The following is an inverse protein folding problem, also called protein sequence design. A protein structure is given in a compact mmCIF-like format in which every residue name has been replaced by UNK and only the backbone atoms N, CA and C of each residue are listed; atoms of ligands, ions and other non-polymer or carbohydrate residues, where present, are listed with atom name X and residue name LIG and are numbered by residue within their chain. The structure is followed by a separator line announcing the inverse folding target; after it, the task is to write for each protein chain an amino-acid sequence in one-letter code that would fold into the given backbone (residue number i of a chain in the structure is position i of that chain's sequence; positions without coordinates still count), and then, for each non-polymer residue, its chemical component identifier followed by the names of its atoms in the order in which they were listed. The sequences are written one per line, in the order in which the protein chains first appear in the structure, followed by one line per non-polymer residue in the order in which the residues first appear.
data_IF_708864711146
#
_entry.id   IF_708864711146
#
_cell.length_a   1.000
_cell.length_b   1.000
_cell.length_c   1.000
_cell.angle_alpha   90.00
_cell.angle_beta   90.00
_cell.angle_gamma   90.00
#
_symmetry.space_group_name_H-M   'P 1'
#
loop_
_entity.id
_entity.type
_entity.pdbx_description
1 polymer ?
#
# COMPACT_ATOMS: atom_id res chain seq x y z
N UNK A 1 7.17 -2.12 3.91
CA UNK A 1 7.40 -1.93 5.23
C UNK A 1 7.21 -0.38 5.74
N UNK A 2 6.77 0.16 6.74
CA UNK A 2 6.65 1.60 7.37
C UNK A 2 7.70 2.31 6.81
N UNK A 3 9.09 2.33 7.40
CA UNK A 3 10.29 3.07 7.36
C UNK A 3 9.95 2.94 6.09
N UNK A 4 10.33 2.58 4.57
CA UNK A 4 10.41 2.54 3.34
C UNK A 4 9.09 3.90 3.09
N UNK A 5 8.17 3.67 3.29
CA UNK A 5 7.09 4.53 3.11
C UNK A 5 6.89 5.63 3.54
N UNK A 6 7.43 6.20 4.42
CA UNK A 6 7.82 7.63 5.22
C UNK A 6 8.65 7.80 4.67
N UNK A 7 9.53 7.39 3.99
CA UNK A 7 10.82 8.11 3.34
C UNK A 7 10.15 8.41 1.92
N UNK A 8 9.39 7.37 1.46
CA UNK A 8 8.82 7.98 -0.15
C UNK A 8 8.14 8.74 0.36
N UNK A 9 7.21 9.20 1.14
CA UNK A 9 6.58 9.94 1.61
C UNK A 9 6.90 11.55 1.79
N UNK A 10 7.94 11.48 2.73
CA UNK A 10 8.92 12.65 3.06
C UNK A 10 9.33 13.85 1.77
N UNK A 11 10.08 12.14 1.19
CA UNK A 11 10.49 12.63 -0.28
C UNK A 11 9.67 13.45 -1.20
N UNK A 12 8.31 12.44 -1.53
CA UNK A 12 7.47 13.17 -2.97
C UNK A 12 6.89 14.45 -2.37
N UNK A 13 6.68 14.47 -0.92
CA UNK A 13 6.21 15.63 0.10
C UNK A 13 6.99 16.89 -0.18
N UNK A 14 8.21 16.69 -0.14
CA UNK A 14 9.41 17.75 0.70
C UNK A 14 8.99 18.35 2.17
N UNK A 15 8.95 17.78 2.73
CA UNK A 15 8.40 17.01 4.41
C UNK A 15 9.62 16.66 5.33
N UNK A 16 9.17 17.24 6.87
CA UNK A 16 10.00 16.74 7.68
C UNK A 16 9.49 15.14 7.69
N UNK A 17 10.81 14.12 7.95
CA UNK A 17 10.13 13.00 7.89
C UNK A 17 9.12 12.38 9.21
N UNK A 18 9.09 13.03 9.90
CA UNK A 18 8.15 12.84 11.64
C UNK A 18 7.19 13.74 11.11
N UNK A 19 6.74 14.85 10.76
CA UNK A 19 5.83 14.66 10.05
C UNK A 19 5.10 13.93 8.65
N UNK A 20 5.72 13.25 7.78
CA UNK A 20 5.31 12.23 6.99
C UNK A 20 5.03 11.15 7.71
N UNK A 21 5.92 10.61 9.20
CA UNK A 21 5.46 9.53 9.19
C UNK A 21 3.92 9.62 10.33
N UNK A 22 3.93 11.00 11.04
CA UNK A 22 2.33 10.90 10.85
C UNK A 22 1.45 10.73 9.80
N UNK A 23 1.45 11.68 9.10
CA UNK A 23 0.46 11.61 8.03
C UNK A 23 0.24 9.90 7.19
N UNK A 24 1.47 8.88 7.53
CA UNK A 24 1.32 7.60 6.54
C UNK A 24 0.51 7.12 7.99
N UNK A 25 0.72 7.27 9.75
CA UNK A 25 0.09 6.90 10.23
C UNK A 25 -1.39 7.01 10.37
N UNK A 26 -1.89 7.83 10.47
CA UNK A 26 -3.14 8.80 10.13
C UNK A 26 -4.05 8.12 9.08
N UNK A 27 -3.18 7.95 7.85
CA UNK A 27 -3.82 7.40 6.34
C UNK A 27 -4.17 5.88 6.85
N UNK A 28 -3.28 5.33 7.31
CA UNK A 28 -3.40 4.30 7.76
C UNK A 28 -4.77 4.05 8.65
N UNK A 29 -4.92 4.31 10.00
CA UNK A 29 -5.76 4.32 10.79
C UNK A 29 -6.81 4.66 10.27
N UNK A 30 -6.70 5.97 9.48
CA UNK A 30 -8.24 5.75 9.01
C UNK A 30 -8.69 4.98 7.47
N UNK A 31 -8.42 4.23 7.08
CA UNK A 31 -8.62 3.48 6.10
C UNK A 31 -8.61 2.31 6.96
N UNK A 32 -7.94 1.83 7.99
CA UNK A 32 -8.57 0.48 8.96
C UNK A 32 -10.27 1.08 9.79
N UNK A 33 -10.78 2.36 10.12
CA UNK A 33 -11.61 2.48 10.26
C UNK A 33 -12.27 2.48 9.30
N UNK A 34 -12.22 3.12 7.95
CA UNK A 34 -13.66 2.84 7.23
C UNK A 34 -14.01 1.79 6.77
N UNK A 35 -12.86 1.21 6.26
CA UNK A 35 -12.82 -0.68 6.16
C UNK A 35 -14.19 -1.54 7.48
N UNK A 36 -13.86 -0.82 8.65
CA UNK A 36 -14.56 -1.96 9.61
C UNK A 36 -15.48 -1.03 9.40
N UNK A 37 -15.61 0.18 9.34
CA UNK A 37 -17.36 0.69 9.63
C UNK A 37 -18.53 0.15 8.53
N UNK A 38 -17.90 0.66 7.31
CA UNK A 38 -18.49 0.18 6.04
C UNK A 38 -18.54 -0.91 5.26
N UNK A 39 -18.04 -1.91 6.03
CA UNK A 39 -17.86 -3.22 5.16
C UNK A 39 -17.22 -4.34 6.15
N UNK A 40 -17.17 -3.73 7.27
CA UNK A 40 -16.97 -5.19 8.52
C UNK A 40 -15.83 -5.87 8.00
N UNK A 41 -14.53 -5.56 7.41
CA UNK A 41 -13.65 -5.63 7.29
C UNK A 41 -12.28 -5.63 8.00
N UNK A 42 -11.59 -6.11 8.05
CA UNK A 42 -10.42 -5.98 8.50
C UNK A 42 -9.59 -5.87 6.84
N UNK A 43 -9.03 -4.00 6.89
CA UNK A 43 -8.50 -3.69 5.87
C UNK A 43 -7.02 -4.46 5.37
N UNK A 44 -6.18 -4.95 6.48
CA UNK A 44 -4.96 -5.51 6.39
C UNK A 44 -5.06 -6.76 5.85
N UNK A 45 -6.50 -7.70 6.55
CA UNK A 45 -6.55 -9.44 5.75
C UNK A 45 -5.96 -9.56 4.53
N UNK A 46 -5.16 -10.06 4.25
CA UNK A 46 -4.70 -10.93 2.91
C UNK A 46 -6.09 -11.46 1.97
N UNK A 47 -6.90 -12.06 2.85
CA UNK A 47 -8.07 -12.74 1.95
C UNK A 47 -8.43 -11.96 1.14
N UNK A 48 -8.74 -10.56 1.41
CA UNK A 48 -9.57 -9.42 0.96
C UNK A 48 -8.90 -9.20 -0.45
N UNK A 49 -7.59 -9.80 -1.02
CA UNK A 49 -7.05 -9.29 -2.01
C UNK A 49 -6.47 -10.59 -2.76
N UNK A 50 -5.98 -10.47 -3.93
CA UNK A 50 -6.00 -11.88 -5.25
C UNK A 50 -4.62 -11.92 -4.91
N UNK A 51 -3.35 -10.34 -4.33
CA UNK A 51 -2.52 -10.36 -4.07
C UNK A 51 -1.93 -9.39 -3.31
N UNK A 52 -1.07 -9.44 -2.67
CA UNK A 52 -0.42 -8.54 -1.90
C UNK A 52 1.19 -8.48 -1.88
N UNK A 53 1.53 -7.36 -2.44
CA UNK A 53 3.40 -6.83 -2.48
C UNK A 53 3.37 -6.37 -1.43
N UNK A 54 5.13 -6.67 -1.58
CA UNK A 54 5.92 -5.71 -0.53
C UNK A 54 6.81 -4.55 -1.50
N UNK A 55 6.20 -4.06 -1.73
CA UNK A 55 7.28 -2.79 -2.89
C UNK A 55 8.38 -2.22 -2.50
N UNK A 56 8.58 -2.20 -1.19
CA UNK A 56 9.78 -1.88 -0.32
C UNK A 56 10.74 -3.07 -0.52
N UNK A 57 10.22 -4.20 -0.34
CA UNK A 57 11.69 -5.37 -0.60
C UNK A 57 11.58 -5.37 -2.10
N UNK A 58 10.69 -5.48 -3.22
CA UNK A 58 10.87 -5.63 -4.66
C UNK A 58 11.14 -4.65 -5.15
N UNK A 59 11.09 -3.63 -5.09
CA UNK A 59 10.69 -2.31 -5.52
C UNK A 59 9.62 -1.97 -6.66
N UNK A 60 9.44 -1.26 -7.46
CA UNK A 60 8.33 -0.53 -7.50
C UNK A 60 7.83 -0.90 -9.36
N UNK A 61 8.94 -1.37 -9.91
CA UNK A 61 9.25 -2.35 -11.62
C UNK A 61 8.83 -3.16 -11.25
N UNK A 62 9.20 -4.29 -10.34
CA UNK A 62 9.15 -5.61 -10.53
C UNK A 62 7.20 -5.54 -9.84
N UNK A 63 7.20 -5.24 -8.91
CA UNK A 63 6.07 -4.98 -8.50
C UNK A 63 4.68 -4.35 -9.89
N UNK A 64 5.29 -3.81 -10.09
CA UNK A 64 4.23 -3.65 -11.23
C UNK A 64 4.43 -4.42 -12.78
N UNK A 65 5.28 -5.17 -12.46
CA UNK A 65 5.42 -6.37 -13.51
C UNK A 65 4.77 -7.39 -13.24
N UNK A 66 4.63 -8.03 -11.99
CA UNK A 66 3.58 -9.09 -11.22
C UNK A 66 2.06 -8.65 -11.33
N UNK A 67 1.63 -7.36 -11.56
CA UNK A 67 0.23 -7.35 -11.30
C UNK A 67 0.25 -7.41 -12.84
N UNK A 68 0.98 -6.40 -14.10
CA UNK A 68 0.65 -7.11 -15.01
C UNK A 68 0.47 -8.35 -15.87
N UNK A 69 1.71 -8.81 -15.33
CA UNK A 69 1.56 -10.62 -15.76
C UNK A 69 0.67 -11.63 -15.07
N UNK A 70 0.35 -11.11 -13.73
CA UNK A 70 -1.25 -12.22 -13.24
C UNK A 70 -2.22 -11.40 -13.82
N UNK A 71 -2.57 -10.51 -14.67
CA UNK A 71 -3.63 -9.95 -15.16
C UNK A 71 -3.49 -10.62 -16.87
N UNK A 72 -2.65 -9.99 -16.92
CA UNK A 72 -2.66 -11.26 -18.89
C UNK A 72 -3.05 -12.15 -18.32
N UNK A 73 -2.43 -13.67 -17.33
CA UNK A 73 -2.63 -14.33 -17.21
C UNK A 73 -4.13 -14.77 -16.83
N UNK A 74 -4.51 -14.08 -16.78
CA UNK A 74 -5.97 -14.13 -16.65
C UNK A 74 -6.99 -13.47 -17.82
N UNK A 75 -5.77 -13.17 -19.04
CA UNK A 75 -6.62 -12.69 -20.13
C UNK A 75 -7.46 -11.22 -20.29
N UNK A 76 -6.82 -10.19 -18.93
CA UNK A 76 -7.30 -9.16 -19.53
C UNK A 76 -6.22 -8.37 -20.40
N UNK A 77 -6.89 -7.71 -21.15
CA UNK A 77 -6.12 -7.30 -22.12
C UNK A 77 -6.15 -5.67 -22.63
#
# INVERSE_FOLDING_TARGET
PRPFRVHAAAERLGMDPAEAARIVDDTDAMRARYHREYYDRDWADPVNYHMVLNTGLMGMAASAELVVTRARGMGWS
#
